data_IF_741152623553
#
_entry.id   IF_741152623553
#
_cell.length_a   1.000
_cell.length_b   1.000
_cell.length_c   1.000
_cell.angle_alpha   90.00
_cell.angle_beta   90.00
_cell.angle_gamma   90.00
#
_symmetry.space_group_name_H-M   'P 1'
#
loop_
_entity.id
_entity.type
_entity.pdbx_description
1 polymer ?
#
# COMPACT_ATOMS: atom_id res chain seq x y z
N UNK A 1 26.17 -14.56 22.83
CA UNK A 1 25.29 -16.07 22.65
C UNK A 1 24.16 -15.16 21.48
N UNK A 2 24.03 -15.91 20.12
CA UNK A 2 23.13 -15.90 19.25
C UNK A 2 21.19 -16.00 19.81
N UNK A 3 20.59 -15.22 19.38
CA UNK A 3 19.33 -15.45 19.81
C UNK A 3 18.49 -16.33 19.56
N UNK A 4 17.85 -17.07 20.57
CA UNK A 4 17.29 -18.54 20.12
C UNK A 4 16.29 -18.41 18.77
N UNK A 5 16.75 -19.61 18.24
CA UNK A 5 15.14 -19.15 16.84
C UNK A 5 13.93 -19.70 17.53
N UNK A 6 13.13 -18.60 16.84
CA UNK A 6 11.72 -18.63 17.28
C UNK A 6 11.27 -20.18 16.90
N UNK A 7 11.09 -21.29 18.28
CA UNK A 7 10.42 -22.21 17.90
C UNK A 7 8.81 -22.35 17.66
N UNK A 8 8.33 -23.10 16.90
CA UNK A 8 7.36 -23.08 16.53
C UNK A 8 6.86 -24.41 16.55
N UNK A 9 6.92 -25.44 17.32
CA UNK A 9 6.64 -26.75 17.80
C UNK A 9 4.92 -27.25 17.45
N UNK A 10 4.13 -26.13 16.91
CA UNK A 10 2.94 -26.78 16.69
C UNK A 10 2.67 -28.42 15.59
N UNK A 11 1.66 -28.79 15.68
CA UNK A 11 1.71 -29.23 14.05
C UNK A 11 1.29 -28.13 13.19
N UNK A 12 2.43 -28.57 11.94
CA UNK A 12 2.15 -27.81 11.27
C UNK A 12 1.01 -27.98 10.23
N UNK A 13 -0.44 -26.64 9.77
CA UNK A 13 -1.25 -27.07 9.33
C UNK A 13 -1.09 -27.62 7.86
N UNK A 14 -1.70 -28.50 7.36
CA UNK A 14 -1.33 -29.09 5.90
C UNK A 14 -1.84 -28.21 4.71
N UNK A 15 -2.74 -27.31 5.31
CA UNK A 15 -2.85 -26.05 4.22
C UNK A 15 -2.30 -24.90 4.10
N UNK A 16 -2.03 -24.68 3.16
CA UNK A 16 -1.55 -23.65 2.64
C UNK A 16 -2.11 -22.31 3.55
N UNK A 17 -0.79 -21.41 3.70
CA UNK A 17 -1.16 -20.25 4.11
C UNK A 17 -0.91 -19.28 3.09
N UNK A 18 -2.23 -18.58 2.35
CA UNK A 18 -2.09 -17.53 1.99
C UNK A 18 -1.74 -15.97 2.25
N UNK A 19 -1.07 -15.38 1.81
CA UNK A 19 -0.85 -13.81 2.12
C UNK A 19 -1.89 -13.18 1.14
N UNK A 20 -2.34 -11.94 1.27
CA UNK A 20 -3.16 -11.18 0.47
C UNK A 20 -2.15 -9.84 0.51
N UNK A 21 -2.23 -8.94 -0.10
CA UNK A 21 -1.83 -7.10 -0.38
C UNK A 21 -2.62 -6.90 -1.51
N UNK A 22 -2.71 -5.09 -0.84
CA UNK A 22 -3.25 -4.74 -1.78
C UNK A 22 -2.51 -3.32 -2.57
N UNK A 23 -2.06 -3.18 -3.71
CA UNK A 23 -1.56 -1.67 -3.63
C UNK A 23 -2.78 -0.22 -3.89
N UNK A 24 -2.14 0.29 -2.72
CA UNK A 24 -3.12 1.50 -3.41
C UNK A 24 -2.94 2.85 -4.09
N UNK A 25 -2.96 2.83 -5.61
CA UNK A 25 -2.37 3.94 -6.01
C UNK A 25 -3.67 4.17 -7.18
N UNK A 26 -3.23 5.62 -7.44
CA UNK A 26 -4.46 6.19 -8.69
C UNK A 26 -4.17 5.37 -9.62
N UNK A 27 -4.79 5.84 -10.74
CA UNK A 27 -4.67 4.88 -11.81
C UNK A 27 -3.72 5.79 -12.94
N UNK A 28 -3.78 7.12 -12.88
CA UNK A 28 -2.33 7.54 -13.59
C UNK A 28 -0.91 7.32 -12.34
N UNK A 29 -1.05 6.50 -11.42
CA UNK A 29 0.37 6.73 -10.67
C UNK A 29 1.15 5.10 -11.54
N UNK A 30 0.11 4.17 -11.94
CA UNK A 30 1.27 3.21 -12.49
C UNK A 30 2.30 3.15 -13.68
N UNK A 31 3.01 2.21 -13.53
CA UNK A 31 3.84 3.05 -14.68
C UNK A 31 4.33 2.66 -15.59
N UNK A 32 2.84 2.30 -16.67
CA UNK A 32 2.42 2.73 -17.75
C UNK A 32 1.81 4.39 -18.75
N UNK A 33 1.65 4.97 -16.89
CA UNK A 33 1.28 6.41 -17.85
C UNK A 33 2.72 7.45 -17.26
N UNK A 34 3.39 7.11 -17.05
CA UNK A 34 4.96 7.89 -16.05
C UNK A 34 5.85 8.84 -17.06
N UNK A 35 5.28 8.40 -18.32
CA UNK A 35 5.79 9.57 -19.45
C UNK A 35 4.36 10.09 -20.39
N UNK A 36 3.54 9.88 -20.30
CA UNK A 36 2.59 10.15 -20.45
C UNK A 36 1.48 11.71 -19.85
N UNK A 37 1.92 11.17 -18.40
CA UNK A 37 0.80 12.47 -17.55
C UNK A 37 1.75 12.63 -16.26
N UNK A 38 2.07 13.67 -16.61
CA UNK A 38 2.73 14.64 -15.47
C UNK A 38 2.26 14.61 -14.29
N UNK A 39 3.14 14.20 -13.41
CA UNK A 39 2.90 14.69 -11.86
C UNK A 39 2.32 15.72 -11.49
N UNK A 40 2.66 17.08 -12.09
CA UNK A 40 2.01 18.37 -12.03
C UNK A 40 0.38 18.40 -12.42
N UNK A 41 0.00 17.77 -12.88
CA UNK A 41 -1.36 17.36 -13.40
C UNK A 41 -2.41 16.67 -12.47
N UNK A 42 -1.09 15.91 -11.52
CA UNK A 42 -2.23 14.77 -11.05
C UNK A 42 -3.38 15.04 -9.93
N UNK A 43 -2.79 16.13 -9.11
CA UNK A 43 -4.22 17.03 -8.42
C UNK A 43 -5.79 17.36 -9.31
N UNK A 44 -5.41 17.16 -10.79
CA UNK A 44 -6.62 17.39 -11.57
C UNK A 44 -7.09 16.67 -12.26
N UNK A 45 -6.53 15.60 -11.92
CA UNK A 45 -7.46 14.04 -12.79
C UNK A 45 -8.23 13.82 -11.83
N UNK A 46 -9.11 13.29 -12.10
CA UNK A 46 -10.86 12.11 -11.54
C UNK A 46 -10.00 11.12 -10.38
N UNK A 47 -9.84 11.08 -9.38
CA UNK A 47 -9.91 10.53 -8.69
C UNK A 47 -10.50 9.06 -8.59
N UNK A 48 -10.12 8.05 -8.68
CA UNK A 48 -10.77 6.33 -8.63
C UNK A 48 -10.32 5.59 -7.34
N UNK A 49 -8.95 6.14 -6.47
CA UNK A 49 -8.51 5.19 -5.71
C UNK A 49 -9.65 4.90 -4.69
N UNK A 50 -10.34 6.12 -3.86
CA UNK A 50 -11.39 5.78 -3.28
C UNK A 50 -12.18 4.72 -3.41
N UNK A 51 -13.48 5.02 -4.25
CA UNK A 51 -14.46 4.09 -4.74
C UNK A 51 -14.04 2.63 -5.03
N UNK A 52 -13.27 2.41 -5.74
CA UNK A 52 -12.00 0.95 -5.72
C UNK A 52 -11.44 0.54 -4.36
N UNK A 53 -11.02 1.32 -3.65
CA UNK A 53 -10.82 0.47 -2.32
C UNK A 53 -11.76 -0.11 -1.70
N UNK A 54 -12.90 0.75 -1.69
CA UNK A 54 -14.30 0.33 -0.65
C UNK A 54 -14.78 -0.78 -1.42
N UNK A 55 -14.69 -0.84 -2.44
CA UNK A 55 -15.51 -2.22 -3.26
C UNK A 55 -14.31 -3.38 -2.46
N UNK A 56 -13.12 -3.44 -3.01
CA UNK A 56 -11.91 -4.54 -2.36
C UNK A 56 -12.33 -4.78 -1.07
N UNK A 57 -12.54 -3.61 0.08
CA UNK A 57 -12.70 -3.62 1.63
C UNK A 57 -13.91 -4.10 1.85
N UNK A 58 -15.05 -4.33 0.62
CA UNK A 58 -16.35 -4.71 0.63
C UNK A 58 -16.50 -6.13 0.46
N UNK A 59 -15.80 -6.41 -0.27
CA UNK A 59 -15.73 -8.34 -0.49
C UNK A 59 -14.88 -8.62 0.87
N UNK A 60 -13.35 -8.04 0.86
CA UNK A 60 -12.91 -8.54 2.34
C UNK A 60 -13.53 -8.80 3.73
N UNK A 61 -14.83 -7.89 4.02
CA UNK A 61 -15.12 -7.79 5.21
C UNK A 61 -16.14 -9.11 4.62
N UNK A 62 -17.21 -9.37 3.11
CA UNK A 62 -17.97 -10.36 3.08
C UNK A 62 -17.10 -12.06 2.97
N UNK A 63 -15.84 -12.16 3.10
CA UNK A 63 -15.09 -13.62 3.13
C UNK A 63 -14.02 -13.40 4.62
N UNK A 64 -14.33 -12.36 5.11
CA UNK A 64 -13.42 -12.46 6.48
C UNK A 64 -12.07 -12.15 6.06
N UNK A 65 -11.70 -12.03 5.10
CA UNK A 65 -10.39 -12.02 4.67
C UNK A 65 -9.68 -10.61 5.39
N UNK A 66 -8.29 -10.58 5.63
CA UNK A 66 -7.39 -9.95 6.07
C UNK A 66 -5.99 -9.42 5.12
N UNK A 67 -5.39 -8.64 5.11
CA UNK A 67 -4.92 -7.70 3.93
C UNK A 67 -3.63 -6.83 4.51
N UNK A 68 -2.31 -6.96 3.40
CA UNK A 68 -1.73 -5.85 4.14
C UNK A 68 -1.84 -4.64 2.99
N UNK A 69 -2.10 -3.45 3.03
CA UNK A 69 -2.45 -2.49 2.12
C UNK A 69 -0.99 -1.59 1.55
N UNK A 70 -0.14 -2.05 0.85
CA UNK A 70 0.67 -0.84 0.41
C UNK A 70 0.30 0.46 0.01
N UNK A 71 0.17 1.91 0.40
CA UNK A 71 -0.38 2.65 0.29
C UNK A 71 0.77 3.88 -0.34
N UNK A 72 0.26 4.42 -0.98
CA UNK A 72 1.37 5.66 -1.29
C UNK A 72 1.21 6.41 -0.64
N UNK A 73 2.21 7.47 -0.21
CA UNK A 73 1.80 9.10 0.51
C UNK A 73 1.12 9.70 0.07
N UNK A 74 1.30 9.88 -1.49
CA UNK A 74 0.26 11.09 -1.62
C UNK A 74 -1.17 10.71 -1.89
N UNK A 75 -1.78 9.12 -1.55
CA UNK A 75 -3.21 8.78 -1.60
C UNK A 75 -3.54 9.09 -0.52
N UNK A 76 -2.65 8.18 0.50
CA UNK A 76 -2.71 8.69 2.43
C UNK A 76 -2.58 10.01 2.85
N UNK A 77 -1.85 11.04 2.19
CA UNK A 77 -2.17 12.66 2.40
C UNK A 77 -3.59 12.73 2.06
N UNK A 78 -4.09 12.44 0.60
CA UNK A 78 -5.29 13.17 -0.16
C UNK A 78 -6.83 12.75 0.38
N UNK A 79 -6.80 11.07 0.99
CA UNK A 79 -8.19 10.90 0.90
C UNK A 79 -7.79 9.75 3.25
N UNK A 80 -7.27 10.74 3.64
CA UNK A 80 -7.18 10.69 4.99
C UNK A 80 -8.69 9.48 5.51
N UNK A 81 -9.56 9.75 5.16
CA UNK A 81 -10.66 8.95 4.94
C UNK A 81 -10.50 7.34 4.58
N UNK A 82 -10.18 7.23 3.86
CA UNK A 82 -9.79 5.85 3.25
C UNK A 82 -8.77 4.93 3.81
N UNK A 83 -8.17 5.85 4.31
CA UNK A 83 -6.82 5.17 4.84
C UNK A 83 -7.91 4.81 6.66
N UNK A 84 -8.25 5.36 7.12
CA UNK A 84 -9.33 4.85 8.72
C UNK A 84 -9.67 3.63 8.02
N UNK A 85 -10.50 3.91 6.76
CA UNK A 85 -11.65 2.70 6.65
C UNK A 85 -10.50 1.97 6.53
N UNK A 86 -9.55 1.28 6.20
CA UNK A 86 -8.44 0.26 6.04
C UNK A 86 -8.47 0.11 7.07
N UNK A 87 -8.14 0.84 7.76
CA UNK A 87 -7.32 0.45 9.50
C UNK A 87 -8.71 -0.64 10.08
N UNK A 88 -9.73 0.52 10.06
CA UNK A 88 -10.83 -0.02 10.62
C UNK A 88 -11.31 -1.36 10.57
N UNK A 89 -10.98 -2.00 8.69
CA UNK A 89 -11.37 -3.20 8.45
C UNK A 89 -10.53 -3.88 9.30
N UNK A 90 -9.25 -3.77 9.80
CA UNK A 90 -8.70 -4.92 10.60
C UNK A 90 -7.28 -5.48 9.58
N UNK A 91 -6.66 -4.28 8.72
CA UNK A 91 -5.82 -4.54 7.48
C UNK A 91 -4.81 -4.30 8.12
N UNK A 92 -3.36 -4.81 7.61
CA UNK A 92 -2.62 -3.97 7.81
C UNK A 92 -1.88 -2.90 6.98
N UNK A 93 -1.73 -1.83 7.62
CA UNK A 93 -1.20 -0.42 6.22
C UNK A 93 0.76 -0.48 6.41
N UNK A 94 0.71 -0.73 4.82
CA UNK A 94 2.04 -0.72 4.43
C UNK A 94 2.55 0.68 3.77
N UNK A 95 4.01 1.29 4.00
CA UNK A 95 4.09 2.33 2.81
C UNK A 95 4.30 1.36 1.64
N UNK A 96 4.28 2.26 0.58
CA UNK A 96 4.86 2.51 -0.78
C UNK A 96 5.52 3.15 -1.28
N UNK A 97 6.00 4.59 -0.68
CA UNK A 97 6.98 5.22 -0.60
C UNK A 97 5.70 6.47 -1.24
N UNK A 98 6.28 7.62 -1.49
CA UNK A 98 5.47 8.82 -1.51
C UNK A 98 4.53 8.83 -3.22
N UNK A 99 5.36 8.73 -4.13
CA UNK A 99 4.93 9.28 -5.50
C UNK A 99 4.98 8.17 -6.50
N UNK A 100 5.38 7.02 -6.03
CA UNK A 100 5.81 5.90 -7.05
C UNK A 100 7.09 5.59 -7.94
N UNK A 101 7.79 6.88 -7.66
CA UNK A 101 9.02 7.07 -8.43
C UNK A 101 10.10 5.73 -8.19
N UNK A 102 10.48 4.98 -9.65
CA UNK A 102 10.99 3.64 -9.42
C UNK A 102 12.90 4.10 -8.69
N UNK A 103 12.69 3.39 -7.20
CA UNK A 103 13.88 3.15 -6.59
C UNK A 103 14.73 3.42 -7.20
N UNK A 104 15.32 2.52 -8.19
CA UNK A 104 17.14 2.27 -8.97
C UNK A 104 16.99 3.48 -9.52
N UNK A 105 16.07 4.71 -10.61
CA UNK A 105 16.39 6.24 -10.57
C UNK A 105 16.49 6.94 -9.28
N UNK A 106 16.49 6.66 -8.12
CA UNK A 106 17.04 7.23 -6.99
C UNK A 106 18.22 7.59 -6.49
N UNK A 107 18.85 8.54 -6.03
CA UNK A 107 19.55 8.39 -5.14
C UNK A 107 19.39 8.22 -3.85
N UNK A 108 20.30 8.05 -2.54
CA UNK A 108 20.48 7.29 -1.44
C UNK A 108 19.62 8.67 -0.79
N UNK A 109 19.66 9.67 -0.88
CA UNK A 109 19.15 10.78 -0.28
C UNK A 109 17.76 11.04 -0.83
N UNK A 110 17.30 11.65 -1.86
CA UNK A 110 16.57 11.03 -2.34
C UNK A 110 15.32 9.92 -1.85
N UNK A 111 15.66 8.77 -1.68
CA UNK A 111 14.95 7.48 -1.37
C UNK A 111 14.76 7.84 0.08
N UNK A 112 15.63 8.33 0.67
CA UNK A 112 15.11 8.47 2.53
C UNK A 112 14.56 9.54 2.24
N UNK A 113 14.78 10.70 2.03
CA UNK A 113 12.91 11.64 1.76
C UNK A 113 12.40 10.97 1.42
N UNK A 114 11.66 10.10 -0.04
CA UNK A 114 10.28 9.87 0.13
C UNK A 114 10.32 8.92 1.25
N UNK A 115 10.83 7.90 2.05
CA UNK A 115 10.29 7.03 3.01
C UNK A 115 9.99 7.56 3.95
N UNK A 116 10.87 9.12 4.72
CA UNK A 116 10.60 10.11 5.43
C UNK A 116 9.00 10.55 5.14
N UNK A 117 9.12 10.90 4.10
CA UNK A 117 7.61 11.70 3.82
C UNK A 117 6.83 11.16 3.83
N UNK A 118 6.17 9.77 3.14
CA UNK A 118 5.10 8.75 3.52
C UNK A 118 5.13 8.34 4.46
N UNK A 119 6.23 8.65 5.83
CA UNK A 119 5.97 7.92 6.63
C UNK A 119 4.96 8.94 7.75
N UNK A 120 5.17 10.21 7.50
CA UNK A 120 4.86 10.56 8.31
C UNK A 120 3.43 11.81 8.25
#
# INVERSE_FOLDING_TARGET
MPPEPLGDDGPKSTRPINGMSVDVEEWFQVGAFERTIDKGDWDRLDSRVEANTDRVLSLFAETGTRATFFTLGWVAHRHPGLIRRIVAGGHEMASHGWDHQRVFTMTADQFRADLTRAKA
#
